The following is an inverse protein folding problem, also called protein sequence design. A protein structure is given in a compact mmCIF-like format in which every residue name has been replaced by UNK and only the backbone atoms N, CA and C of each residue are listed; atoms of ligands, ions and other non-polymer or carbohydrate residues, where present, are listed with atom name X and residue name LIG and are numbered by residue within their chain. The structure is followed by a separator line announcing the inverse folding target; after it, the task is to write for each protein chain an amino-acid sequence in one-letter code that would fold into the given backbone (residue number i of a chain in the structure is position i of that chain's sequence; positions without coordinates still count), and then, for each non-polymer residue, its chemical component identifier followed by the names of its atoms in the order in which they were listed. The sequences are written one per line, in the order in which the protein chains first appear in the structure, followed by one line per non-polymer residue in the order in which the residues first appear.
data_IF_821296645279
#
_entry.id   IF_821296645279
#
_cell.length_a   1.000
_cell.length_b   1.000
_cell.length_c   1.000
_cell.angle_alpha   90.00
_cell.angle_beta   90.00
_cell.angle_gamma   90.00
#
_symmetry.space_group_name_H-M   'P 1'
#
loop_
_entity.id
_entity.type
_entity.pdbx_description
1 polymer ?
#
# COMPACT_ATOMS: atom_id res chain seq x y z
N UNK A 1 -52.89 -64.88 20.30
CA UNK A 1 -52.93 -63.96 19.59
C UNK A 1 -52.07 -62.64 19.70
N UNK A 2 -50.91 -62.11 19.56
CA UNK A 2 -50.56 -61.08 19.74
C UNK A 2 -50.63 -60.08 18.62
N UNK A 3 -51.62 -58.68 19.00
CA UNK A 3 -50.90 -57.69 17.83
C UNK A 3 -49.60 -56.93 18.57
N UNK A 4 -48.55 -56.87 18.22
CA UNK A 4 -47.53 -55.68 18.61
C UNK A 4 -46.50 -55.64 17.76
N UNK A 5 -46.36 -54.88 16.85
CA UNK A 5 -45.50 -54.61 16.04
C UNK A 5 -45.69 -53.16 15.41
N UNK A 6 -46.40 -52.35 15.60
CA UNK A 6 -46.77 -50.76 14.73
C UNK A 6 -45.94 -49.81 15.05
N UNK A 7 -45.94 -50.03 16.54
CA UNK A 7 -45.02 -48.55 17.64
C UNK A 7 -43.72 -48.55 17.23
N UNK A 8 -42.54 -49.70 17.02
CA UNK A 8 -41.35 -49.72 16.93
C UNK A 8 -40.93 -49.34 15.54
N UNK A 9 -41.67 -49.34 14.63
CA UNK A 9 -41.23 -48.79 13.33
C UNK A 9 -41.82 -47.63 13.20
N UNK A 10 -42.67 -47.03 13.77
CA UNK A 10 -42.30 -45.57 13.42
C UNK A 10 -41.80 -44.60 14.74
N UNK A 11 -41.13 -45.51 15.63
CA UNK A 11 -40.11 -44.71 16.51
C UNK A 11 -38.84 -44.61 15.67
N UNK A 12 -38.54 -45.86 14.98
CA UNK A 12 -36.99 -46.06 14.33
C UNK A 12 -37.31 -45.18 13.35
N UNK A 13 -38.20 -44.98 12.55
CA UNK A 13 -38.09 -44.09 10.93
C UNK A 13 -38.29 -42.27 11.31
N UNK A 14 -38.84 -42.34 12.67
CA UNK A 14 -38.63 -41.07 13.08
C UNK A 14 -37.52 -40.59 13.89
N UNK A 15 -36.92 -41.57 14.22
CA UNK A 15 -35.24 -40.96 15.03
C UNK A 15 -34.17 -40.95 13.87
N UNK A 16 -34.55 -41.96 12.09
CA UNK A 16 -33.83 -41.81 11.11
C UNK A 16 -33.79 -40.78 10.59
N UNK A 17 -35.10 -39.71 10.66
CA UNK A 17 -35.36 -38.75 9.95
C UNK A 17 -34.84 -37.47 10.73
N UNK A 18 -34.91 -37.63 12.10
CA UNK A 18 -34.36 -36.45 12.85
C UNK A 18 -32.85 -36.85 12.29
N UNK A 19 -32.01 -37.43 12.72
CA UNK A 19 -30.58 -37.96 12.67
C UNK A 19 -30.21 -37.17 11.29
N UNK A 20 -31.00 -37.55 9.86
CA UNK A 20 -30.72 -37.27 8.64
C UNK A 20 -30.80 -35.90 8.29
N UNK A 21 -31.91 -35.54 9.21
CA UNK A 21 -32.07 -33.55 9.43
C UNK A 21 -31.18 -32.93 10.07
N UNK A 22 -30.33 -33.21 10.95
CA UNK A 22 -29.32 -33.22 12.09
C UNK A 22 -28.12 -33.09 10.95
N UNK A 23 -28.33 -34.30 10.69
CA UNK A 23 -26.96 -33.99 9.76
C UNK A 23 -26.66 -33.21 8.21
N UNK A 24 -27.86 -32.46 7.67
CA UNK A 24 -28.14 -31.94 6.32
C UNK A 24 -27.78 -30.68 6.91
N UNK A 25 -28.36 -29.83 8.04
CA UNK A 25 -28.59 -28.76 8.73
C UNK A 25 -26.61 -28.55 9.10
N UNK A 26 -26.18 -29.43 10.14
CA UNK A 26 -25.02 -29.46 9.87
C UNK A 26 -23.50 -29.57 8.95
N UNK A 27 -24.34 -30.05 7.65
CA UNK A 27 -23.44 -29.78 6.22
C UNK A 27 -24.09 -28.86 5.71
N UNK A 28 -24.95 -27.91 5.96
CA UNK A 28 -25.24 -27.00 5.51
C UNK A 28 -24.24 -25.71 5.95
N UNK A 29 -24.84 -25.89 7.16
CA UNK A 29 -23.85 -24.94 8.11
C UNK A 29 -22.46 -24.93 7.93
N UNK A 30 -21.93 -26.33 7.62
CA UNK A 30 -20.07 -26.74 7.56
C UNK A 30 -19.75 -25.65 6.02
N UNK A 31 -20.67 -26.28 5.15
CA UNK A 31 -20.48 -25.95 3.83
C UNK A 31 -20.95 -23.88 3.60
N UNK A 32 -21.36 -23.12 4.30
CA UNK A 32 -22.02 -21.96 4.80
C UNK A 32 -20.74 -21.19 5.51
N UNK A 33 -20.33 -22.04 6.49
CA UNK A 33 -18.68 -21.72 7.18
C UNK A 33 -17.64 -21.62 6.42
N UNK A 34 -17.53 -22.65 5.70
CA UNK A 34 -16.52 -23.46 4.77
C UNK A 34 -16.39 -22.22 3.33
N UNK A 35 -17.76 -21.38 3.15
CA UNK A 35 -18.42 -20.55 2.03
C UNK A 35 -17.57 -19.41 2.12
N UNK A 36 -17.83 -18.98 3.66
CA UNK A 36 -17.50 -17.52 4.12
C UNK A 36 -16.13 -17.27 4.96
N UNK A 37 -15.40 -18.17 4.71
CA UNK A 37 -13.91 -18.49 4.89
C UNK A 37 -12.87 -18.33 3.66
N UNK A 38 -13.60 -18.62 2.58
CA UNK A 38 -12.15 -18.18 1.57
C UNK A 38 -11.96 -16.39 1.15
N UNK A 39 -11.35 -16.14 1.65
CA UNK A 39 -10.28 -15.41 1.58
C UNK A 39 -10.58 -14.98 -0.39
N UNK A 40 -10.66 -13.77 -0.28
CA UNK A 40 -11.06 -13.49 -1.86
C UNK A 40 -10.11 -13.66 -2.38
N UNK A 41 -9.85 -14.61 -4.13
CA UNK A 41 -8.54 -14.35 -4.62
C UNK A 41 -7.75 -12.81 -5.06
N UNK A 42 -6.25 -13.07 -5.44
CA UNK A 42 -6.10 -11.95 -5.91
C UNK A 42 -6.88 -10.83 -7.21
N UNK A 43 -7.33 -11.38 -8.29
CA UNK A 43 -7.88 -11.20 -8.79
C UNK A 43 -9.47 -11.10 -9.05
N UNK A 44 -10.16 -11.55 -7.93
CA UNK A 44 -11.09 -10.57 -7.07
C UNK A 44 -10.89 -9.65 -6.78
N UNK A 45 -9.88 -9.52 -5.56
CA UNK A 45 -9.40 -8.67 -4.90
C UNK A 45 -9.55 -7.00 -6.03
N UNK A 46 -8.61 -7.20 -7.03
CA UNK A 46 -7.77 -6.07 -8.33
C UNK A 46 -9.21 -5.87 -8.84
N UNK A 47 -10.35 -6.68 -9.13
CA UNK A 47 -11.55 -6.06 -9.70
C UNK A 47 -12.59 -5.17 -8.70
N UNK A 48 -12.11 -5.51 -7.38
CA UNK A 48 -13.44 -4.20 -6.55
C UNK A 48 -12.77 -2.84 -7.18
N UNK A 49 -13.33 -1.94 -6.71
CA UNK A 49 -13.24 -0.43 -7.33
C UNK A 49 -12.24 0.10 -6.22
N UNK A 50 -11.29 0.92 -6.51
CA UNK A 50 -10.29 1.70 -6.12
C UNK A 50 -9.16 0.53 -5.47
N UNK A 51 -9.27 -1.04 -5.70
CA UNK A 51 -8.39 -1.74 -4.67
C UNK A 51 -7.10 -1.51 -5.76
N UNK A 52 -6.96 -1.63 -6.93
CA UNK A 52 -6.13 -1.59 -8.20
C UNK A 52 -5.56 -0.03 -7.83
N UNK A 53 -6.26 1.05 -8.03
CA UNK A 53 -5.26 2.00 -7.40
C UNK A 53 -4.81 2.22 -6.41
N UNK A 54 -5.32 1.61 -5.48
CA UNK A 54 -4.30 1.85 -3.73
C UNK A 54 -3.57 1.12 -3.77
N UNK A 55 -3.34 0.06 -4.68
CA UNK A 55 -2.57 -1.16 -4.86
C UNK A 55 -1.47 -0.64 -5.69
N UNK A 56 -1.95 0.00 -6.76
CA UNK A 56 -0.72 0.85 -7.64
C UNK A 56 0.06 2.27 -6.93
N UNK A 57 -0.58 2.82 -6.26
CA UNK A 57 -0.25 4.22 -5.46
C UNK A 57 0.72 3.33 -4.44
N UNK A 58 0.54 2.19 -4.20
CA UNK A 58 1.49 1.74 -2.86
C UNK A 58 2.75 1.09 -3.19
N UNK A 59 2.55 0.54 -3.95
CA UNK A 59 3.67 0.11 -5.30
C UNK A 59 4.75 1.27 -5.37
N UNK A 60 3.95 2.29 -6.16
CA UNK A 60 4.83 3.58 -6.49
C UNK A 60 5.38 4.38 -5.41
N UNK A 61 4.36 4.91 -4.48
CA UNK A 61 5.43 4.89 -3.12
C UNK A 61 6.15 4.45 -2.57
N UNK A 62 6.82 2.95 -2.29
CA UNK A 62 7.41 2.44 -1.79
C UNK A 62 8.65 2.07 -2.79
N UNK A 63 8.26 2.01 -3.85
CA UNK A 63 9.56 2.02 -5.21
C UNK A 63 10.27 3.49 -5.32
N UNK A 64 9.25 4.38 -5.26
CA UNK A 64 10.14 5.46 -4.91
C UNK A 64 10.72 5.83 -3.47
N UNK A 65 10.49 5.33 -2.63
CA UNK A 65 10.98 5.89 -0.87
C UNK A 65 12.34 4.60 -0.89
N UNK A 66 12.42 3.56 -1.54
CA UNK A 66 13.19 2.83 -1.26
C UNK A 66 14.43 3.13 -2.63
N UNK A 67 14.08 3.22 -3.31
CA UNK A 67 15.43 4.06 -4.81
C UNK A 67 15.88 5.23 -4.43
N UNK A 68 14.56 6.40 -3.64
CA UNK A 68 15.40 7.37 -3.17
C UNK A 68 16.08 7.47 -2.13
N UNK A 69 16.57 6.35 -0.97
CA UNK A 69 17.17 6.30 -0.35
C UNK A 69 18.64 5.30 -0.62
N UNK A 70 18.47 4.51 -1.54
CA UNK A 70 19.33 3.66 -2.08
C UNK A 70 20.49 4.09 -2.78
N UNK A 71 20.01 5.23 -3.52
CA UNK A 71 20.41 5.88 -4.99
C UNK A 71 20.66 7.21 -4.74
N UNK A 72 20.73 7.71 -3.30
CA UNK A 72 20.82 9.17 -3.01
C UNK A 72 22.11 9.69 -2.70
N UNK A 73 23.09 8.85 -2.45
CA UNK A 73 24.29 8.58 -2.00
C UNK A 73 24.69 8.47 -3.57
N UNK A 74 25.01 7.46 -4.31
CA UNK A 74 25.36 7.25 -5.98
C UNK A 74 25.23 8.76 -6.43
N UNK A 75 23.90 8.97 -6.52
CA UNK A 75 23.38 10.31 -7.40
C UNK A 75 24.48 11.71 -7.14
N UNK A 76 24.72 12.25 -5.62
CA UNK A 76 25.59 12.87 -4.92
C UNK A 76 26.94 12.34 -5.50
N UNK A 77 27.64 11.24 -5.86
CA UNK A 77 29.34 11.25 -6.38
C UNK A 77 28.89 10.96 -7.40
N UNK A 78 28.27 10.63 -8.83
CA UNK A 78 28.02 10.45 -9.74
C UNK A 78 28.05 12.24 -10.29
N UNK A 79 26.87 12.72 -10.07
CA UNK A 79 26.15 14.01 -10.67
C UNK A 79 26.62 15.13 -10.04
N UNK A 80 26.66 14.96 -8.60
CA UNK A 80 27.10 16.23 -8.17
C UNK A 80 29.21 16.58 -7.60
N UNK A 81 29.38 15.12 -7.92
CA UNK A 81 30.95 14.64 -7.47
C UNK A 81 31.27 15.23 -5.74
N UNK A 82 30.25 15.25 -5.39
CA UNK A 82 30.51 14.88 -3.97
C UNK A 82 31.20 13.79 -3.33
N UNK A 83 32.43 14.06 -2.06
CA UNK A 83 33.09 13.09 -1.96
C UNK A 83 32.42 11.83 -1.18
N UNK A 84 32.68 10.44 -1.42
CA UNK A 84 31.52 9.64 -1.20
C UNK A 84 31.28 9.15 1.12
N UNK A 85 32.17 10.11 1.39
CA UNK A 85 31.78 9.92 2.36
C UNK A 85 30.92 10.65 3.23
N UNK A 86 31.38 12.24 2.06
CA UNK A 86 29.92 13.32 2.64
C UNK A 86 28.71 13.14 1.79
N UNK A 87 28.50 12.28 0.72
CA UNK A 87 27.65 11.97 0.28
C UNK A 87 26.84 10.84 1.50
N UNK A 88 27.49 9.46 1.51
CA UNK A 88 26.67 8.90 2.24
C UNK A 88 25.95 9.88 3.48
N UNK A 89 26.86 10.38 4.21
CA UNK A 89 26.21 11.31 5.29
C UNK A 89 25.26 12.00 4.78
N UNK A 90 24.88 12.57 3.63
CA UNK A 90 23.99 13.82 3.07
C UNK A 90 22.78 12.31 2.63
N UNK A 91 23.20 11.37 2.23
CA UNK A 91 21.78 10.49 2.07
C UNK A 91 21.36 10.08 3.35
N UNK A 92 22.25 9.99 4.81
CA UNK A 92 21.44 9.82 6.21
C UNK A 92 20.59 10.39 6.18
N UNK A 93 20.76 11.53 5.65
CA UNK A 93 19.36 13.19 6.04
C UNK A 93 17.75 12.67 5.87
N UNK A 94 18.04 11.43 4.49
CA UNK A 94 16.57 11.07 3.85
C UNK A 94 16.21 10.14 4.81
N UNK A 95 16.95 9.10 5.58
CA UNK A 95 16.48 8.22 6.82
C UNK A 95 16.12 9.31 7.82
N UNK A 96 17.16 10.24 8.25
CA UNK A 96 16.85 11.21 9.46
C UNK A 96 15.40 11.68 9.48
N UNK A 97 14.79 12.30 8.11
CA UNK A 97 13.72 13.21 7.78
C UNK A 97 12.53 12.05 7.73
N UNK A 98 12.60 10.77 7.10
CA UNK A 98 11.72 9.79 7.48
C UNK A 98 11.42 9.72 8.93
N UNK A 99 12.31 9.15 9.75
CA UNK A 99 12.43 9.25 11.16
C UNK A 99 11.68 10.49 12.25
N UNK A 100 11.99 11.40 12.13
CA UNK A 100 11.57 12.92 12.18
C UNK A 100 10.07 12.97 11.87
N UNK A 101 9.53 13.07 10.86
CA UNK A 101 8.45 12.83 10.12
C UNK A 101 7.68 11.96 10.74
N UNK A 102 7.81 10.60 11.06
CA UNK A 102 7.02 9.69 11.83
C UNK A 102 6.92 10.08 13.09
N UNK A 103 7.27 10.72 13.93
CA UNK A 103 7.42 11.45 14.87
C UNK A 103 6.62 12.12 15.14
N UNK A 104 6.58 13.09 14.17
CA UNK A 104 5.21 13.92 13.84
C UNK A 104 4.54 14.05 13.51
N UNK A 105 4.52 13.03 12.65
CA UNK A 105 3.21 12.50 12.11
C UNK A 105 1.92 11.58 12.83
N UNK A 106 2.46 10.95 13.92
CA UNK A 106 2.05 10.36 14.99
C UNK A 106 1.02 11.50 15.78
N UNK A 107 1.57 12.34 15.84
CA UNK A 107 0.79 14.01 16.96
C UNK A 107 -0.47 15.09 15.30
N UNK A 108 0.37 14.87 14.03
CA UNK A 108 -0.81 15.23 13.16
C UNK A 108 -2.35 14.09 12.74
N UNK A 109 -2.18 13.22 12.91
CA UNK A 109 -3.15 12.10 12.96
C UNK A 109 -4.49 12.79 13.35
N UNK A 110 -3.70 13.25 14.93
CA UNK A 110 -5.18 13.34 15.43
C UNK A 110 -6.33 14.64 14.90
N UNK A 111 -5.59 15.55 14.12
CA UNK A 111 -6.38 16.72 13.65
C UNK A 111 -6.46 16.21 12.13
N UNK A 112 -5.55 15.54 11.37
CA UNK A 112 -5.50 15.82 9.74
C UNK A 112 -5.96 13.86 9.12
N UNK A 113 -6.83 13.92 7.96
CA UNK A 113 -7.66 12.72 7.55
C UNK A 113 -6.01 12.30 6.86
N UNK A 114 -6.60 10.45 7.05
CA UNK A 114 -5.35 9.70 6.39
C UNK A 114 -5.10 10.39 4.86
N UNK A 115 -6.20 10.89 3.96
CA UNK A 115 -5.99 11.43 2.36
C UNK A 115 -5.37 13.16 2.67
N UNK A 116 -5.77 13.36 3.86
CA UNK A 116 -5.09 15.07 4.09
C UNK A 116 -3.64 14.45 4.51
N UNK A 117 -3.00 14.03 5.35
CA UNK A 117 -1.72 13.19 5.27
C UNK A 117 -1.09 12.32 4.33
N UNK A 118 -1.58 11.79 3.68
CA UNK A 118 -1.09 11.54 1.84
C UNK A 118 -1.00 12.91 1.28
N UNK A 119 -1.62 13.93 0.96
CA UNK A 119 -1.42 15.06 0.58
C UNK A 119 -0.39 15.56 0.83
N UNK A 120 -0.18 16.00 1.96
CA UNK A 120 0.49 16.67 2.76
C UNK A 120 2.14 16.21 2.28
N UNK A 121 2.07 14.87 2.66
CA UNK A 121 3.38 13.93 2.56
C UNK A 121 4.04 14.25 1.05
N UNK A 122 2.90 14.06 -0.22
CA UNK A 122 2.96 14.18 -1.45
C UNK A 122 3.23 15.69 -1.87
N UNK A 123 2.84 16.60 -0.86
CA UNK A 123 3.48 17.71 -1.32
C UNK A 123 4.56 18.44 -0.63
N UNK A 124 5.12 18.30 0.22
CA UNK A 124 6.82 17.83 0.86
C UNK A 124 7.60 16.71 0.08
N UNK A 125 7.60 16.08 -0.11
CA UNK A 125 7.99 15.26 -1.11
C UNK A 125 8.36 15.95 -2.72
N UNK A 126 7.57 16.72 -3.12
CA UNK A 126 7.29 17.27 -4.28
C UNK A 126 8.53 18.70 -4.12
N UNK A 127 7.91 19.25 -3.06
CA UNK A 127 8.90 20.23 -2.55
C UNK A 127 10.51 19.60 -2.59
N UNK A 128 10.73 19.05 -1.88
CA UNK A 128 12.06 18.34 -1.74
C UNK A 128 12.56 18.07 -3.20
N UNK A 129 11.91 17.43 -3.96
CA UNK A 129 12.15 16.81 -5.45
C UNK A 129 12.59 18.56 -5.92
N UNK A 130 11.55 19.38 -5.77
CA UNK A 130 11.88 20.69 -6.67
C UNK A 130 13.33 21.00 -5.86
N UNK A 131 13.65 21.03 -4.98
CA UNK A 131 15.34 21.52 -4.44
C UNK A 131 16.25 20.81 -4.66
N UNK A 132 16.00 19.55 -4.96
CA UNK A 132 17.13 18.51 -5.64
C UNK A 132 17.50 18.86 -7.14
N UNK A 133 15.99 19.11 -7.68
CA UNK A 133 16.44 19.46 -9.35
C UNK A 133 17.61 21.16 -9.67
N UNK A 134 17.36 21.58 -8.47
CA UNK A 134 18.31 23.39 -8.38
C UNK A 134 19.22 22.70 -8.98
N UNK A 135 20.66 23.24 -9.46
CA UNK A 135 21.86 23.09 -9.86
C UNK A 135 22.92 23.62 -8.49
N UNK A 136 23.26 23.10 -7.97
CA UNK A 136 24.05 23.35 -6.92
C UNK A 136 24.31 22.90 -5.38
N UNK A 137 25.59 21.94 -4.94
CA UNK A 137 25.11 20.79 -3.96
C UNK A 137 24.77 21.28 -2.53
N UNK A 138 25.30 22.30 -2.27
CA UNK A 138 24.46 22.92 -0.84
C UNK A 138 22.76 22.90 -0.21
N UNK A 139 22.21 22.61 -1.72
CA UNK A 139 20.93 22.59 -1.78
C UNK A 139 20.42 21.16 -0.96
N UNK A 140 20.99 20.29 -1.45
CA UNK A 140 20.94 18.83 -1.71
C UNK A 140 20.28 18.13 0.00
N UNK A 141 20.79 18.27 0.81
CA UNK A 141 21.12 18.26 1.99
C UNK A 141 19.13 18.75 2.59
N UNK A 142 18.85 20.02 2.27
CA UNK A 142 17.18 20.53 2.49
C UNK A 142 16.76 19.34 1.50
N UNK A 143 17.20 19.15 0.22
CA UNK A 143 16.28 18.34 -0.37
C UNK A 143 16.31 16.96 0.02
N UNK A 144 16.89 16.29 0.38
CA UNK A 144 16.75 15.03 0.87
C UNK A 144 15.98 14.68 2.32
N UNK A 145 16.31 16.01 2.82
CA UNK A 145 15.81 15.76 4.48
C UNK A 145 14.04 15.74 3.81
N UNK A 146 13.76 16.72 3.50
CA UNK A 146 12.37 17.29 3.16
C UNK A 146 11.72 15.84 2.36
N UNK A 147 12.18 15.09 1.45
CA UNK A 147 11.63 14.26 0.64
C UNK A 147 11.85 13.34 1.92
N UNK A 148 12.49 12.57 2.67
CA UNK A 148 12.37 12.03 4.30
C UNK A 148 11.10 12.04 4.73
N UNK A 149 10.89 13.45 4.98
CA UNK A 149 9.99 13.78 6.09
C UNK A 149 8.72 13.98 5.33
N UNK A 150 8.47 14.02 3.46
CA UNK A 150 7.33 14.08 2.86
C UNK A 150 6.77 12.15 2.84
N UNK A 151 7.79 11.59 3.00
CA UNK A 151 7.30 9.74 2.90
C UNK A 151 6.86 9.32 4.17
N UNK A 152 7.25 10.05 4.87
CA UNK A 152 6.79 9.64 6.63
C UNK A 152 5.58 9.50 6.58
N UNK A 153 4.86 10.41 6.40
CA UNK A 153 3.35 10.14 6.84
C UNK A 153 2.76 9.16 5.60
N UNK A 154 2.82 8.94 4.70
CA UNK A 154 2.42 8.59 3.52
C UNK A 154 1.93 6.86 3.66
N UNK A 155 2.75 5.89 4.28
CA UNK A 155 2.49 4.71 4.47
C UNK A 155 1.45 4.40 5.28
N UNK A 156 2.11 5.23 6.90
CA UNK A 156 0.77 4.71 7.87
C UNK A 156 -0.38 5.32 7.68
N UNK A 157 -0.93 5.81 6.87
CA UNK A 157 -1.84 6.71 6.07
C UNK A 157 -2.83 5.64 5.33
N UNK A 158 -2.01 5.45 4.27
CA UNK A 158 -2.25 4.34 3.46
C UNK A 158 -2.89 3.18 3.81
N UNK A 159 -2.15 2.72 4.84
CA UNK A 159 -2.64 1.49 5.36
C UNK A 159 -4.05 1.92 6.64
N UNK A 160 -3.83 2.72 7.09
CA UNK A 160 -4.86 2.87 8.29
C UNK A 160 -5.76 3.45 7.68
N UNK A 161 -6.31 4.00 6.54
CA UNK A 161 -7.35 4.03 5.52
C UNK A 161 -8.03 2.94 4.68
N UNK A 162 -7.43 1.66 4.73
CA UNK A 162 -7.83 1.12 4.39
C UNK A 162 -8.95 0.18 4.69
N UNK A 163 -9.71 -0.14 6.40
CA UNK A 163 -10.61 -0.74 6.77
C UNK A 163 -11.76 0.42 6.41
N UNK A 164 -11.43 1.84 6.61
CA UNK A 164 -12.56 2.18 6.46
C UNK A 164 -12.93 2.62 4.65
N UNK A 165 -11.85 2.41 3.65
CA UNK A 165 -12.66 2.22 2.39
C UNK A 165 -13.30 1.26 1.97
N UNK A 166 -12.52 -0.38 2.33
CA UNK A 166 -12.90 -1.40 1.58
C UNK A 166 -13.85 -2.33 2.76
N UNK A 167 -14.11 -1.58 4.23
CA UNK A 167 -15.08 -2.88 5.35
C UNK A 167 -13.76 -3.50 5.73
N UNK A 168 -14.42 -3.64 7.14
CA UNK A 168 -13.67 -4.64 8.12
C UNK A 168 -13.12 -5.72 6.95
N UNK A 169 -14.11 -6.64 6.99
CA UNK A 169 -13.63 -7.86 6.11
C UNK A 169 -12.97 -8.31 4.93
N UNK A 170 -12.52 -6.92 3.76
CA UNK A 170 -11.78 -7.27 3.20
C UNK A 170 -10.66 -6.66 3.39
N UNK A 171 -10.70 -5.77 4.50
CA UNK A 171 -9.74 -5.12 5.30
C UNK A 171 -7.95 -5.84 4.85
N UNK A 172 -8.42 -7.11 5.59
CA UNK A 172 -7.07 -7.81 5.94
C UNK A 172 -6.54 -8.10 4.37
N UNK A 173 -7.36 -8.38 3.91
CA UNK A 173 -6.92 -9.57 2.16
C UNK A 173 -6.60 -8.15 1.13
N UNK A 174 -7.08 -7.28 1.34
CA UNK A 174 -6.31 -5.71 0.60
C UNK A 174 -5.15 -5.38 0.59
N UNK A 175 -4.87 -5.31 2.53
CA UNK A 175 -3.60 -4.67 3.06
C UNK A 175 -2.65 -5.85 2.32
N UNK A 176 -2.98 -7.21 2.74
CA UNK A 176 -2.28 -8.08 2.00
C UNK A 176 -1.60 -8.25 0.27
N UNK A 177 -2.45 -7.82 -0.46
CA UNK A 177 -2.32 -7.17 -1.68
C UNK A 177 -1.00 -6.15 -1.96
N UNK A 178 -2.13 -4.84 -0.93
CA UNK A 178 -1.31 -3.61 -1.03
C UNK A 178 0.71 -3.99 -0.88
N UNK A 179 0.67 -4.68 0.45
CA UNK A 179 1.93 -5.29 0.85
C UNK A 179 2.52 -5.92 0.08
N UNK A 180 2.14 -6.85 -1.10
CA UNK A 180 2.78 -7.58 -2.11
C UNK A 180 3.56 -6.37 -2.91
N UNK A 181 2.38 -5.74 -3.43
CA UNK A 181 2.88 -4.58 -4.38
C UNK A 181 3.89 -3.75 -3.91
N UNK A 182 3.97 -3.42 -2.57
CA UNK A 182 5.10 -2.62 -1.59
C UNK A 182 5.85 -3.25 -2.16
N UNK A 183 6.44 -4.87 -1.99
CA UNK A 183 7.51 -5.39 -1.94
C UNK A 183 7.95 -5.74 -3.43
N UNK A 184 7.20 -5.76 -3.80
CA UNK A 184 7.82 -6.01 -5.62
C UNK A 184 8.15 -4.18 -6.15
N UNK A 185 7.18 -3.42 -5.93
CA UNK A 185 8.19 -2.37 -6.02
C UNK A 185 9.43 -1.86 -5.48
N UNK A 186 9.62 -2.32 -3.99
CA UNK A 186 11.13 -1.85 -3.25
C UNK A 186 11.92 -3.05 -3.77
N UNK A 187 11.50 -4.26 -4.56
CA UNK A 187 12.74 -5.21 -4.68
C UNK A 187 12.87 -5.17 -6.17
N UNK A 188 12.10 -4.72 -7.33
CA UNK A 188 12.40 -4.47 -7.98
C UNK A 188 12.93 -3.41 -9.04
N UNK A 189 11.96 -1.85 -8.34
CA UNK A 189 12.70 -0.75 -8.97
C UNK A 189 13.79 0.18 -8.79
N UNK A 190 14.27 -0.03 -7.10
CA UNK A 190 15.84 -0.15 -7.66
C UNK A 190 16.84 -0.21 -8.63
N UNK A 191 16.84 -1.70 -8.36
CA UNK A 191 17.64 -2.18 -9.44
C UNK A 191 17.29 -1.54 -10.81
N UNK A 192 16.20 -1.85 -11.51
CA UNK A 192 15.81 -1.06 -12.57
C UNK A 192 16.28 0.40 -13.02
N UNK A 193 16.54 1.04 -11.45
CA UNK A 193 16.65 2.46 -11.92
C UNK A 193 18.49 1.91 -12.52
N UNK A 194 19.28 1.46 -11.56
CA UNK A 194 20.32 0.77 -11.67
C UNK A 194 20.74 0.54 -13.28
N UNK A 195 19.91 -0.10 -13.87
CA UNK A 195 20.05 -0.58 -14.76
C UNK A 195 19.75 0.86 -16.12
N UNK A 196 19.44 1.88 -15.56
CA UNK A 196 19.01 2.88 -16.26
C UNK A 196 19.57 3.48 -16.20
N UNK A 197 20.67 4.01 -14.91
CA UNK A 197 21.35 4.88 -14.66
C UNK A 197 22.69 4.48 -15.36
N UNK A 198 23.54 3.06 -15.40
CA UNK A 198 24.27 2.36 -15.99
C UNK A 198 24.28 2.79 -17.86
N UNK A 199 22.89 3.13 -18.47
CA UNK A 199 23.07 2.86 -20.07
C UNK A 199 22.67 4.52 -19.95
N UNK A 200 22.01 5.07 -19.46
CA UNK A 200 21.62 6.51 -20.10
C UNK A 200 22.00 7.74 -18.62
N UNK A 201 22.54 7.13 -17.45
CA UNK A 201 23.49 7.56 -16.44
C UNK A 201 22.72 8.17 -15.59
N UNK A 202 23.04 8.30 -14.03
CA UNK A 202 22.92 8.57 -12.91
C UNK A 202 21.76 10.16 -12.99
N UNK A 203 22.56 10.85 -13.67
CA UNK A 203 21.42 12.18 -13.86
C UNK A 203 19.90 11.97 -13.79
N UNK A 204 19.63 11.07 -14.25
CA UNK A 204 18.64 10.76 -14.33
C UNK A 204 17.23 9.95 -13.18
N UNK A 205 18.05 10.44 -11.69
CA UNK A 205 17.50 9.87 -10.75
C UNK A 205 16.70 11.08 -10.19
N UNK A 206 16.76 12.04 -10.29
CA UNK A 206 15.21 12.62 -10.17
C UNK A 206 14.49 12.82 -11.18
N UNK A 207 14.28 12.38 -12.09
CA UNK A 207 13.52 12.87 -13.01
C UNK A 207 12.47 11.05 -13.16
N UNK A 208 13.32 10.12 -12.97
CA UNK A 208 12.79 9.10 -12.56
C UNK A 208 11.50 8.82 -10.78
N UNK A 209 12.25 9.13 -10.20
CA UNK A 209 11.27 9.18 -8.50
C UNK A 209 10.28 10.17 -8.49
N UNK A 210 10.47 11.53 -10.19
CA UNK A 210 9.08 12.35 -9.88
C UNK A 210 8.12 11.85 -10.93
N UNK A 211 8.38 10.64 -11.86
CA UNK A 211 7.91 10.30 -12.69
C UNK A 211 6.53 8.65 -11.58
N UNK A 212 7.47 8.73 -10.75
CA UNK A 212 6.68 7.38 -9.82
C UNK A 212 5.60 8.31 -8.75
N UNK A 213 6.39 9.79 -7.89
CA UNK A 213 5.57 10.65 -7.58
C UNK A 213 4.36 10.80 -8.30
N UNK A 214 4.60 11.70 -9.60
CA UNK A 214 3.25 11.78 -10.42
C UNK A 214 1.93 10.54 -10.40
N UNK A 215 2.72 9.36 -10.85
CA UNK A 215 1.81 7.74 -10.74
C UNK A 215 0.86 8.01 -9.48
N UNK A 216 1.99 7.74 -8.65
CA UNK A 216 1.47 7.98 -6.90
C UNK A 216 0.13 8.91 -7.07
N UNK A 217 0.48 10.03 -7.38
CA UNK A 217 -0.43 11.42 -7.10
C UNK A 217 -1.34 11.34 -7.76
N UNK A 218 -1.22 10.77 -8.57
CA UNK A 218 -2.66 10.73 -9.61
C UNK A 218 -3.66 9.21 -9.45
N UNK A 219 -2.98 8.11 -8.62
CA UNK A 219 -3.74 7.18 -8.21
C UNK A 219 -4.09 7.55 -7.16
N UNK A 220 -3.72 7.88 -6.26
CA UNK A 220 -4.52 8.54 -4.69
C UNK A 220 -5.48 9.90 -5.19
N UNK A 221 -5.70 10.33 -5.89
CA UNK A 221 -6.40 11.37 -6.58
C UNK A 221 -7.91 10.30 -7.12
N UNK A 222 -7.82 9.72 -7.32
CA UNK A 222 -8.54 8.62 -8.42
C UNK A 222 -9.84 7.73 -6.88
N UNK A 223 -8.82 7.41 -6.08
CA UNK A 223 -9.40 6.65 -4.94
C UNK A 223 -10.25 7.83 -3.81
N UNK A 224 -9.63 9.03 -4.36
CA UNK A 224 -10.59 10.55 -3.11
C UNK A 224 -12.53 10.17 -3.73
N UNK A 225 -13.25 9.68 -2.58
CA UNK A 225 -14.68 9.59 -3.00
C UNK A 225 -14.94 11.40 -3.13
N UNK A 226 -15.59 11.53 -4.62
CA UNK A 226 -15.83 12.82 -5.09
C UNK A 226 -16.01 13.42 -6.24
N UNK A 227 -15.22 12.61 -7.36
CA UNK A 227 -14.79 13.12 -8.61
C UNK A 227 -15.75 11.85 -9.69
N UNK A 228 -16.42 11.03 -9.20
CA UNK A 228 -16.85 10.18 -10.42
C UNK A 228 -18.55 9.95 -10.12
N UNK A 229 -18.72 11.05 -9.24
CA UNK A 229 -20.83 10.73 -9.18
C UNK A 229 -21.12 11.92 -10.33
N UNK A 230 -20.46 12.78 -11.03
CA UNK A 230 -20.91 13.86 -11.41
C UNK A 230 -21.10 13.58 -13.33
N UNK A 231 -20.30 12.20 -13.83
CA UNK A 231 -20.65 11.42 -15.04
C UNK A 231 -21.75 10.82 -15.80
N UNK A 232 -22.96 11.06 -14.67
CA UNK A 232 -23.61 9.92 -15.19
C UNK A 232 -24.90 10.56 -14.82
N UNK A 233 -25.63 11.40 -15.45
CA UNK A 233 -27.39 11.94 -15.25
C UNK A 233 -27.39 12.70 -16.55
#
# INVERSE_FOLDING_TARGET
MKPGNGKDRNETEAGQKNVREEKKSRGEETAEEAGADRAPGLLELLRIPMARETVAMFFCYNALETTAGLWASSYLVLVHKVPAERAAALAGLFYLGITAGRAVSGFLTEWISDDGMIRLGTGILAAGFLILLFPGGGHSQAGLLLMGLGCAPIYPSVIHSTPSRFGAELSQAVIGVQMAGAYIGSSLMPPFFGFLADHLGASLYPYYLLVLLVVMALMHQRIIPGKHVQTSL
#
